data_IF_154621437922
#
_entry.id   IF_154621437922
#
_cell.length_a   1.000
_cell.length_b   1.000
_cell.length_c   1.000
_cell.angle_alpha   90.00
_cell.angle_beta   90.00
_cell.angle_gamma   90.00
#
_symmetry.space_group_name_H-M   'P 1'
#
loop_
_entity.id
_entity.type
_entity.pdbx_description
1 polymer ?
#
# COMPACT_ATOMS: atom_id res chain seq x y z
N UNK A 1 17.00 -15.98 -13.11
CA UNK A 1 16.83 -15.65 -13.66
C UNK A 1 16.21 -14.53 -13.70
N UNK A 2 16.35 -14.49 -14.01
CA UNK A 2 16.83 -13.22 -14.09
C UNK A 2 15.16 -13.08 -15.33
N UNK A 3 13.91 -13.41 -14.70
CA UNK A 3 13.05 -13.15 -14.91
C UNK A 3 12.51 -12.03 -14.59
N UNK A 4 11.44 -11.29 -15.70
CA UNK A 4 10.51 -10.02 -15.20
C UNK A 4 10.13 -10.30 -13.96
N UNK A 5 10.45 -8.88 -12.91
CA UNK A 5 9.42 -9.29 -11.43
C UNK A 5 7.97 -8.99 -11.56
N UNK A 6 7.42 -9.91 -11.34
CA UNK A 6 6.23 -10.12 -11.13
C UNK A 6 5.21 -8.96 -10.65
N UNK A 7 4.63 -8.18 -11.43
CA UNK A 7 3.93 -7.27 -10.40
C UNK A 7 3.55 -7.24 -9.80
N UNK A 8 3.17 -6.96 -8.45
CA UNK A 8 2.28 -7.27 -7.05
C UNK A 8 1.08 -6.82 -7.72
N UNK A 9 0.04 -8.18 -6.81
CA UNK A 9 -1.76 -7.63 -7.07
C UNK A 9 -2.19 -6.46 -6.24
N UNK A 10 -3.03 -5.85 -6.51
CA UNK A 10 -3.91 -5.06 -5.62
C UNK A 10 -3.88 -5.37 -4.19
N UNK A 11 -4.26 -6.42 -4.09
CA UNK A 11 -4.28 -6.80 -2.71
C UNK A 11 -2.83 -7.09 -1.73
N UNK A 12 -1.87 -7.14 -2.70
CA UNK A 12 -1.05 -7.70 -2.24
C UNK A 12 -0.24 -6.29 -1.83
N UNK A 13 -0.77 -5.07 -2.77
CA UNK A 13 0.01 -3.60 -2.60
C UNK A 13 -1.18 -3.25 -1.31
N UNK A 14 -2.21 -3.75 -1.10
CA UNK A 14 -3.26 -2.94 0.05
C UNK A 14 -1.88 -4.00 1.67
N UNK A 15 -1.75 -4.94 1.24
CA UNK A 15 -1.16 -5.39 2.76
C UNK A 15 0.35 -4.56 2.71
N UNK A 16 1.07 -4.24 2.03
CA UNK A 16 2.34 -3.89 2.11
C UNK A 16 2.04 -2.30 2.50
N UNK A 17 0.89 -1.54 2.32
CA UNK A 17 0.62 -0.40 2.55
C UNK A 17 0.29 -0.36 3.92
N UNK A 18 -0.97 -1.29 4.74
CA UNK A 18 -0.82 -1.57 5.75
C UNK A 18 0.07 -1.49 6.84
N UNK A 19 1.00 -2.68 6.54
CA UNK A 19 2.09 -2.56 6.68
C UNK A 19 2.63 -1.14 7.18
N UNK A 20 3.23 -0.42 5.90
CA UNK A 20 3.47 1.08 6.11
C UNK A 20 2.89 2.15 6.99
N UNK A 21 1.34 1.65 7.24
CA UNK A 21 0.75 2.99 8.10
C UNK A 21 0.91 2.15 9.41
N UNK A 22 1.10 1.17 9.56
CA UNK A 22 0.70 0.56 10.75
C UNK A 22 1.99 1.34 11.90
N UNK A 23 2.83 1.06 11.19
CA UNK A 23 4.48 0.71 11.19
C UNK A 23 4.60 2.49 11.85
N UNK A 24 4.22 3.60 10.55
CA UNK A 24 3.45 5.06 11.08
C UNK A 24 3.40 5.05 12.55
N UNK A 25 2.26 4.43 13.06
CA UNK A 25 1.34 4.85 13.68
C UNK A 25 1.53 4.37 15.05
N UNK A 26 2.33 2.77 15.25
CA UNK A 26 2.36 2.36 16.32
C UNK A 26 4.07 2.01 16.36
N UNK A 27 4.72 1.93 15.42
CA UNK A 27 6.51 1.73 15.42
C UNK A 27 6.56 0.24 15.41
N UNK A 28 5.49 -0.52 15.28
CA UNK A 28 5.73 -1.95 14.82
C UNK A 28 4.62 -2.89 14.57
N UNK A 29 4.46 -3.57 13.50
CA UNK A 29 3.43 -4.42 13.05
C UNK A 29 3.72 -5.50 13.07
N UNK A 30 2.19 -6.12 13.50
CA UNK A 30 2.33 -7.55 13.52
C UNK A 30 1.46 -8.24 12.70
N UNK A 31 1.02 -9.40 12.04
CA UNK A 31 0.43 -10.07 11.30
C UNK A 31 -1.51 -9.84 12.10
N UNK A 32 -1.62 -10.18 13.33
CA UNK A 32 -2.64 -9.48 13.75
C UNK A 32 -3.57 -7.89 13.52
N UNK A 33 -2.63 -7.64 13.78
CA UNK A 33 -2.22 -5.56 13.56
C UNK A 33 -3.05 -5.90 12.28
N UNK A 34 -2.12 -6.12 10.86
CA UNK A 34 -2.41 -5.85 9.46
C UNK A 34 -4.42 -6.58 8.94
N UNK A 35 -3.89 -7.74 10.02
CA UNK A 35 -5.79 -8.42 9.91
C UNK A 35 -6.78 -7.77 10.12
N UNK A 36 -6.95 -6.90 11.55
CA UNK A 36 -7.65 -6.17 12.33
C UNK A 36 -7.61 -5.28 11.24
N UNK A 37 -6.58 -4.48 10.55
CA UNK A 37 -6.63 -3.02 9.84
C UNK A 37 -7.06 -3.26 8.28
N UNK A 38 -7.28 -4.42 7.68
CA UNK A 38 -7.79 -4.49 6.60
C UNK A 38 -9.30 -5.45 6.61
N UNK A 39 -9.26 -5.71 7.95
CA UNK A 39 -10.37 -6.56 8.13
C UNK A 39 -10.73 -8.08 7.30
N UNK A 40 -9.47 -8.85 7.34
CA UNK A 40 -9.21 -9.93 7.24
C UNK A 40 -8.89 -10.85 7.99
N UNK A 41 -8.66 -12.32 7.66
CA UNK A 41 -8.44 -13.47 8.45
C UNK A 41 -6.79 -13.42 8.80
N UNK A 42 -6.35 -14.23 9.63
CA UNK A 42 -4.88 -13.99 9.81
C UNK A 42 -4.25 -15.30 8.43
N UNK A 43 -5.03 -16.44 8.37
CA UNK A 43 -4.25 -17.29 7.47
C UNK A 43 -4.29 -16.00 5.68
N UNK A 44 -4.91 -15.37 5.83
CA UNK A 44 -4.84 -14.71 4.33
C UNK A 44 -3.57 -13.69 4.54
N UNK A 45 -3.37 -13.16 5.88
CA UNK A 45 -2.05 -12.07 6.59
C UNK A 45 -0.96 -13.44 6.42
N UNK A 46 -0.87 -14.52 6.98
CA UNK A 46 0.33 -15.45 7.07
C UNK A 46 0.31 -15.76 5.51
N UNK A 47 -0.21 -15.84 4.53
CA UNK A 47 -0.03 -15.93 2.71
C UNK A 47 0.50 -14.88 2.34
N UNK A 48 -0.11 -13.79 2.81
CA UNK A 48 0.70 -12.43 1.84
C UNK A 48 2.04 -12.40 2.09
N UNK A 49 2.21 -12.29 3.63
CA UNK A 49 3.36 -12.43 4.24
C UNK A 49 4.59 -13.17 3.84
N UNK A 50 4.05 -14.09 3.41
CA UNK A 50 5.06 -15.52 2.95
C UNK A 50 5.51 -14.85 1.75
N UNK A 51 4.26 -14.68 0.65
CA UNK A 51 4.53 -14.24 -0.25
C UNK A 51 5.58 -12.80 -0.53
N UNK A 52 4.90 -12.00 0.29
CA UNK A 52 6.03 -10.68 -0.11
C UNK A 52 7.06 -10.92 0.65
N UNK A 53 7.29 -11.58 1.27
CA UNK A 53 8.72 -12.28 1.82
C UNK A 53 9.75 -12.90 0.55
N UNK A 54 9.20 -13.63 -0.28
CA UNK A 54 9.84 -14.32 -1.58
C UNK A 54 10.12 -13.22 -2.35
N UNK A 55 8.92 -12.26 -2.49
CA UNK A 55 9.15 -11.17 -3.54
C UNK A 55 10.28 -10.16 -3.16
N UNK A 56 10.67 -10.13 -2.17
CA UNK A 56 11.81 -9.15 -1.49
C UNK A 56 11.18 -7.65 -0.97
N UNK A 57 9.61 -7.91 -0.56
CA UNK A 57 9.14 -6.41 -0.29
C UNK A 57 8.94 -6.65 1.55
N UNK A 58 8.99 -7.72 1.77
CA UNK A 58 8.85 -8.22 3.61
C UNK A 58 9.31 -8.74 4.30
N UNK A 59 10.19 -8.44 5.11
CA UNK A 59 10.72 -9.50 5.97
C UNK A 59 10.01 -9.64 7.66
N UNK A 60 9.50 -11.08 8.17
CA UNK A 60 8.89 -11.16 9.10
C UNK A 60 10.25 -11.97 9.95
N UNK A 61 10.33 -10.63 11.41
CA UNK A 61 11.09 -10.57 12.73
C UNK A 61 11.28 -11.91 12.80
N UNK A 62 12.48 -12.68 13.77
CA UNK A 62 12.36 -13.85 14.90
C UNK A 62 11.07 -13.40 15.94
N UNK A 63 10.70 -12.40 15.89
CA UNK A 63 9.69 -11.97 17.34
C UNK A 63 8.39 -11.86 16.80
N UNK A 64 8.34 -11.71 15.52
CA UNK A 64 7.25 -12.15 14.52
C UNK A 64 6.70 -10.70 14.56
N UNK A 65 7.24 -9.68 14.69
CA UNK A 65 7.17 -8.42 13.68
C UNK A 65 7.76 -8.50 12.22
N UNK A 66 7.02 -7.15 11.39
CA UNK A 66 7.26 -7.41 10.52
C UNK A 66 7.47 -6.13 9.91
N UNK A 67 8.76 -6.51 8.84
CA UNK A 67 9.24 -5.03 8.82
C UNK A 67 9.80 -4.42 7.08
N UNK A 68 9.37 -3.57 6.57
CA UNK A 68 9.21 -3.78 5.00
C UNK A 68 11.13 -3.40 4.67
N UNK A 69 11.20 -4.11 3.50
CA UNK A 69 12.61 -3.83 2.70
C UNK A 69 12.41 -2.61 2.32
N UNK A 70 13.89 -2.11 1.69
CA UNK A 70 13.97 -0.77 1.10
C UNK A 70 13.18 -1.00 -0.10
N UNK A 71 12.66 -2.00 -0.90
CA UNK A 71 11.98 -2.18 -2.06
C UNK A 71 10.56 -2.12 -1.63
N UNK A 72 10.21 -3.14 -0.86
CA UNK A 72 8.86 -2.80 -0.22
C UNK A 72 8.79 -1.59 0.20
N UNK A 73 9.36 -0.47 1.32
CA UNK A 73 9.11 0.98 1.75
C UNK A 73 9.27 1.49 0.28
N UNK A 74 10.11 1.64 -0.61
CA UNK A 74 9.37 2.82 -1.52
C UNK A 74 8.39 2.29 -2.46
N UNK A 75 7.87 1.22 -2.93
CA UNK A 75 6.84 0.79 -3.12
C UNK A 75 5.62 1.30 -2.08
N UNK A 76 5.51 1.15 -1.24
CA UNK A 76 4.42 1.27 -0.37
C UNK A 76 4.43 2.69 -0.31
N UNK A 77 5.43 3.74 -0.11
CA UNK A 77 5.27 5.08 -0.18
C UNK A 77 4.56 5.91 -1.08
N UNK A 78 5.26 4.79 -2.38
CA UNK A 78 4.65 5.28 -3.58
C UNK A 78 2.85 5.01 -3.66
N UNK A 79 2.53 3.93 -3.44
CA UNK A 79 0.86 3.22 -3.35
C UNK A 79 0.46 4.27 -1.95
N UNK A 80 0.81 4.47 -0.92
CA UNK A 80 0.64 5.63 -0.24
C UNK A 80 0.70 7.17 -0.91
N UNK A 81 1.47 7.64 -1.27
CA UNK A 81 1.15 8.67 -2.45
C UNK A 81 0.05 9.02 -2.84
N UNK A 82 0.13 8.18 -3.91
CA UNK A 82 -1.19 8.07 -4.63
C UNK A 82 -3.00 7.76 -3.90
N UNK A 83 -2.65 7.19 -2.78
CA UNK A 83 -3.69 7.38 -2.30
C UNK A 83 -4.28 8.50 -1.48
N UNK A 84 -3.50 8.90 -0.91
CA UNK A 84 -3.72 11.06 -0.53
C UNK A 84 -3.87 11.57 -1.69
N UNK A 85 -3.45 11.43 -2.67
CA UNK A 85 -3.53 12.55 -3.76
C UNK A 85 -5.37 12.63 -4.49
N UNK A 86 -5.02 11.15 -4.57
CA UNK A 86 -6.21 11.16 -5.01
C UNK A 86 -7.80 11.22 -4.08
N UNK A 87 -7.43 10.61 -3.21
CA UNK A 87 -8.18 11.43 -1.65
C UNK A 87 -8.28 12.62 -1.49
N UNK A 88 -7.54 13.66 -1.46
CA UNK A 88 -7.75 14.98 -1.66
C UNK A 88 -8.29 15.30 -2.49
N UNK A 89 -8.11 15.17 -4.15
CA UNK A 89 -8.87 15.50 -4.63
C UNK A 89 -10.34 15.29 -5.18
N UNK A 90 -10.39 14.04 -4.51
CA UNK A 90 -12.22 13.84 -4.83
C UNK A 90 -12.54 14.68 -3.27
N UNK A 91 -12.23 14.33 -2.27
CA UNK A 91 -12.65 15.50 -1.59
C UNK A 91 -12.85 17.05 -1.75
N UNK A 92 -11.31 17.58 -2.42
CA UNK A 92 -11.67 18.99 -3.16
C UNK A 92 -12.66 19.11 -3.49
N UNK A 93 -13.40 18.19 -4.53
CA UNK A 93 -14.62 18.07 -5.41
C UNK A 93 -15.59 18.19 -4.90
N UNK A 94 -16.10 17.92 -3.45
CA UNK A 94 -16.99 17.80 -2.99
C UNK A 94 -17.69 16.10 -2.43
N UNK A 95 -16.62 15.31 -3.03
CA UNK A 95 -17.01 14.17 -2.41
C UNK A 95 -16.61 13.81 -1.09
N UNK A 96 -17.93 12.70 -0.96
CA UNK A 96 -17.94 12.40 0.68
C UNK A 96 -16.26 11.50 1.53
N UNK A 97 -15.74 11.85 2.32
CA UNK A 97 -14.73 11.61 2.63
C UNK A 97 -14.40 10.35 2.82
N UNK A 98 -15.37 9.34 3.01
CA UNK A 98 -15.27 8.02 2.83
C UNK A 98 -15.57 7.53 1.71
N UNK A 99 -15.96 7.74 0.73
CA UNK A 99 -16.05 7.58 -0.27
C UNK A 99 -14.70 7.65 -1.02
N UNK A 100 -14.50 9.12 -1.05
CA UNK A 100 -13.48 9.28 -1.56
C UNK A 100 -12.50 8.51 -1.40
N UNK A 101 -12.23 8.03 0.13
CA UNK A 101 -11.16 7.22 0.24
C UNK A 101 -10.96 5.57 -0.65
N UNK A 102 -12.69 5.17 -0.23
CA UNK A 102 -12.60 3.79 -1.02
C UNK A 102 -12.35 3.95 -2.54
N UNK A 103 -12.85 5.41 -3.28
CA UNK A 103 -12.50 5.21 -4.93
C UNK A 103 -10.70 5.32 -4.71
N UNK A 104 -10.57 5.97 -4.09
CA UNK A 104 -8.89 6.46 -3.90
C UNK A 104 -8.17 5.18 -4.17
N UNK A 105 -8.84 4.42 -3.08
CA UNK A 105 -7.88 2.86 -2.51
C UNK A 105 -7.77 2.43 -4.06
N UNK A 106 -9.58 2.16 -4.73
CA UNK A 106 -8.97 1.33 -6.19
C UNK A 106 -8.17 1.99 -7.39
N UNK A 107 -8.42 3.20 -7.23
CA UNK A 107 -7.72 3.85 -8.44
C UNK A 107 -6.24 4.56 -8.16
N UNK A 108 -5.33 4.00 -6.66
CA UNK A 108 -4.31 3.56 -6.49
C UNK A 108 -3.36 3.13 -7.01
N UNK A 109 -4.39 1.45 -7.50
CA UNK A 109 -3.42 0.23 -8.20
C UNK A 109 -4.40 0.51 -9.23
N UNK A 110 -4.95 1.12 -10.42
CA UNK A 110 -5.24 1.09 -11.53
C UNK A 110 -4.29 2.21 -12.58
N UNK A 111 -3.80 3.48 -11.45
CA UNK A 111 -3.08 4.43 -12.53
C UNK A 111 -2.17 4.16 -12.62
N UNK A 112 -1.22 4.12 -13.76
CA UNK A 112 0.43 3.85 -13.95
C UNK A 112 1.02 4.62 -13.24
N UNK A 113 2.50 4.52 -12.82
CA UNK A 113 3.67 5.87 -12.68
C UNK A 113 3.49 6.97 -13.16
N UNK A 114 3.35 6.96 -15.15
CA UNK A 114 3.88 8.30 -15.84
C UNK A 114 2.31 8.58 -15.57
N UNK A 115 0.90 8.44 -15.66
CA UNK A 115 0.00 9.52 -15.53
C UNK A 115 -0.13 9.64 -14.08
N UNK A 116 0.35 8.92 -13.02
CA UNK A 116 0.03 9.57 -12.06
C UNK A 116 1.08 10.56 -11.96
N UNK A 117 2.15 11.04 -12.47
CA UNK A 117 3.52 11.26 -11.92
C UNK A 117 2.86 13.14 -12.92
N UNK A 118 2.47 12.62 -14.04
CA UNK A 118 1.67 13.87 -15.00
C UNK A 118 0.42 14.69 -14.38
N UNK A 119 -0.69 13.70 -13.76
CA UNK A 119 -1.30 14.22 -13.20
C UNK A 119 -1.49 14.96 -11.76
N UNK A 120 -0.16 14.68 -11.31
CA UNK A 120 0.54 15.26 -10.04
C UNK A 120 1.38 16.80 -10.38
N UNK A 121 1.50 16.94 -11.52
CA UNK A 121 2.05 17.66 -11.84
C UNK A 121 1.47 19.14 -12.45
N UNK A 122 0.33 18.58 -12.95
CA UNK A 122 -0.63 19.54 -13.53
C UNK A 122 -1.61 20.19 -12.31
N UNK A 123 -1.70 19.40 -11.65
CA UNK A 123 -2.65 19.92 -10.19
C UNK A 123 -1.71 20.92 -9.44
N UNK A 124 -0.49 20.68 -9.44
CA UNK A 124 0.68 21.73 -8.90
C UNK A 124 0.96 23.08 -9.58
N UNK A 125 0.79 23.28 -10.76
CA UNK A 125 1.11 23.83 -11.63
C UNK A 125 0.05 24.63 -12.10
N UNK A 126 -1.42 23.93 -11.87
CA UNK A 126 -2.63 24.85 -11.67
C UNK A 126 -2.86 25.04 -10.42
#
# INVERSE_FOLDING_TARGET
KGGVPMALTPAMEDYLEAVLMMQQRHGYVRCVDVAEHLGVKKPSVSRAVKELSKSGHLVKNADGTLSLTETGLQLSEQIYEKHRFFTERLIAAGVDPKIAEQDACSIEHAVSAESFQKLKKAFNEG
#
